data_IF_105236372215
#
_entry.id   IF_105236372215
#
_cell.length_a   1.000
_cell.length_b   1.000
_cell.length_c   1.000
_cell.angle_alpha   90.00
_cell.angle_beta   90.00
_cell.angle_gamma   90.00
#
_symmetry.space_group_name_H-M   'P 1'
#
loop_
_entity.id
_entity.type
_entity.pdbx_description
1 polymer ?
#
# COMPACT_ATOMS: atom_id res chain seq x y z
N UNK A 1 -26.01 13.66 3.82
CA UNK A 1 -25.35 15.00 4.30
C UNK A 1 -23.95 14.56 4.66
N UNK A 2 -23.30 13.71 5.37
CA UNK A 2 -22.16 13.73 5.38
C UNK A 2 -21.51 13.74 3.98
N UNK A 3 -21.52 12.84 3.21
CA UNK A 3 -20.98 12.18 1.65
C UNK A 3 -21.14 13.72 0.67
N UNK A 4 -22.05 14.41 0.95
CA UNK A 4 -21.97 15.86 0.11
C UNK A 4 -21.07 16.77 0.44
N UNK A 5 -20.40 16.51 1.07
CA UNK A 5 -18.71 17.55 1.67
C UNK A 5 -17.79 17.63 0.95
N UNK A 6 -17.53 16.85 0.39
CA UNK A 6 -16.51 17.21 -0.53
C UNK A 6 -16.61 18.40 -1.89
N UNK A 7 -17.29 18.40 -2.52
CA UNK A 7 -17.65 19.50 -3.04
C UNK A 7 -17.72 20.67 -2.77
N UNK A 8 -18.45 21.10 -1.46
CA UNK A 8 -18.47 22.10 -0.56
C UNK A 8 -17.15 22.84 -0.14
N UNK A 9 -16.29 22.52 -0.14
CA UNK A 9 -14.77 23.23 0.02
C UNK A 9 -14.78 23.42 1.57
N UNK A 10 -15.76 22.21 2.82
CA UNK A 10 -15.82 22.68 3.88
C UNK A 10 -14.79 22.09 4.62
N UNK A 11 -13.93 22.97 5.80
CA UNK A 11 -13.10 22.33 6.68
C UNK A 11 -13.40 20.89 6.79
N UNK A 12 -14.76 20.99 7.63
CA UNK A 12 -14.88 19.25 7.82
C UNK A 12 -14.69 18.35 6.58
N UNK A 13 -15.38 18.74 5.41
CA UNK A 13 -15.01 17.99 4.46
C UNK A 13 -13.68 17.50 4.25
N UNK A 14 -12.61 18.66 4.05
CA UNK A 14 -10.91 18.52 4.03
C UNK A 14 -10.58 17.49 5.25
N UNK A 15 -11.07 17.60 6.27
CA UNK A 15 -11.07 16.93 7.67
C UNK A 15 -11.08 15.36 6.80
N UNK A 16 -12.59 15.44 6.36
CA UNK A 16 -12.87 13.69 6.01
C UNK A 16 -12.03 13.31 5.19
N UNK A 17 -11.99 14.29 3.79
CA UNK A 17 -11.53 13.30 2.63
C UNK A 17 -9.72 13.50 3.44
N UNK A 18 -9.09 13.70 4.07
CA UNK A 18 -7.91 13.65 4.47
C UNK A 18 -7.70 12.00 5.90
N UNK A 19 -9.04 12.22 6.27
CA UNK A 19 -9.02 10.62 7.11
C UNK A 19 -9.37 9.80 6.25
N UNK A 20 -9.68 9.63 4.71
CA UNK A 20 -10.46 8.03 3.77
C UNK A 20 -9.09 8.39 3.23
N UNK A 21 -8.03 9.33 3.00
CA UNK A 21 -7.26 9.69 2.34
C UNK A 21 -5.85 8.61 3.29
N UNK A 22 -6.10 8.96 4.29
CA UNK A 22 -5.10 8.41 5.13
C UNK A 22 -5.09 6.50 5.61
N UNK A 23 -6.59 6.22 6.02
CA UNK A 23 -6.94 4.90 5.95
C UNK A 23 -6.71 4.32 4.17
N UNK A 24 -6.65 5.05 3.43
CA UNK A 24 -6.19 4.36 2.05
C UNK A 24 -4.87 4.08 1.86
N UNK A 25 -4.37 4.92 2.14
CA UNK A 25 -2.98 4.50 2.40
C UNK A 25 -2.48 3.38 3.51
N UNK A 26 -3.28 3.51 4.27
CA UNK A 26 -3.01 2.49 5.49
C UNK A 26 -3.35 0.81 4.84
N UNK A 27 -4.06 1.25 4.36
CA UNK A 27 -4.76 -0.45 3.49
C UNK A 27 -4.08 -0.88 2.27
N UNK A 28 -3.40 0.23 1.69
CA UNK A 28 -2.41 0.29 0.52
C UNK A 28 -3.35 -0.09 -0.97
N UNK A 29 -5.04 -0.34 -0.81
CA UNK A 29 -5.52 -0.55 -1.99
C UNK A 29 -5.76 0.56 -2.86
N UNK A 30 -6.46 0.54 -4.49
CA UNK A 30 -6.26 1.15 -5.14
C UNK A 30 -7.86 2.26 -4.86
N UNK A 31 -8.80 1.53 -3.73
CA UNK A 31 -10.16 2.20 -3.57
C UNK A 31 -9.76 2.59 -2.81
N UNK A 32 -10.82 3.62 -2.27
CA UNK A 32 -11.58 4.14 -0.87
C UNK A 32 -11.79 3.44 0.14
N UNK A 33 -12.27 4.04 1.55
CA UNK A 33 -12.46 3.18 2.56
C UNK A 33 -13.30 2.41 2.60
N UNK A 34 -14.60 2.97 2.23
CA UNK A 34 -16.14 2.61 1.73
C UNK A 34 -16.56 1.72 0.75
N UNK A 35 -15.41 1.86 -0.49
CA UNK A 35 -15.28 1.11 -1.57
C UNK A 35 -14.70 -0.23 -1.54
N UNK A 36 -14.12 -0.57 -0.49
CA UNK A 36 -13.49 -1.67 -0.29
C UNK A 36 -14.19 -2.97 0.69
N UNK A 37 -14.07 -4.21 0.19
CA UNK A 37 -14.49 -5.37 1.21
C UNK A 37 -14.29 -5.37 2.08
N UNK A 38 -15.38 -4.80 3.29
CA UNK A 38 -14.89 -5.09 4.87
C UNK A 38 -14.43 -6.14 5.50
N UNK A 39 -14.71 -7.20 5.09
CA UNK A 39 -14.60 -8.51 5.10
C UNK A 39 -12.51 -9.16 4.77
N UNK A 40 -12.52 -8.36 3.90
CA UNK A 40 -10.90 -8.46 3.68
C UNK A 40 -10.00 -7.77 3.61
N UNK A 41 -10.28 -6.52 4.27
CA UNK A 41 -8.94 -5.27 4.68
C UNK A 41 -9.21 -4.48 5.28
N UNK A 42 -10.58 -4.94 6.41
CA UNK A 42 -10.48 -4.03 7.50
C UNK A 42 -9.37 -4.67 8.70
N UNK A 43 -8.63 -5.25 8.66
CA UNK A 43 -7.77 -5.75 9.17
C UNK A 43 -6.49 -4.53 9.09
N UNK A 44 -6.69 -4.17 8.24
CA UNK A 44 -5.11 -3.42 7.72
C UNK A 44 -5.59 -1.95 8.09
N UNK A 45 -6.81 -1.66 8.49
CA UNK A 45 -7.12 -0.64 8.91
C UNK A 45 -6.94 -0.27 10.25
N UNK A 46 -6.79 1.28 10.92
CA UNK A 46 -6.78 1.28 12.05
C UNK A 46 -8.26 1.47 12.96
N UNK A 47 -8.11 1.11 14.03
CA UNK A 47 -9.29 1.24 15.25
C UNK A 47 -10.28 2.54 15.26
N UNK A 48 -10.59 3.32 14.30
CA UNK A 48 -10.80 4.67 14.01
C UNK A 48 -12.37 4.79 14.32
N UNK A 49 -13.14 6.09 14.05
CA UNK A 49 -14.51 6.11 14.04
C UNK A 49 -14.84 5.76 12.44
N UNK A 50 -14.47 5.89 11.85
CA UNK A 50 -13.90 5.95 10.41
C UNK A 50 -14.25 4.34 10.07
N UNK A 51 -13.24 3.47 10.71
CA UNK A 51 -13.53 1.90 10.20
C UNK A 51 -15.01 1.38 11.25
N UNK A 52 -15.34 2.48 12.19
CA UNK A 52 -16.57 1.25 12.72
C UNK A 52 -17.85 2.05 12.43
N UNK A 53 -17.78 3.17 11.25
CA UNK A 53 -19.02 3.55 10.41
C UNK A 53 -18.43 2.24 9.13
N UNK A 54 -17.70 2.56 8.59
CA UNK A 54 -17.51 1.45 7.46
C UNK A 54 -18.17 0.24 8.02
N UNK A 55 -17.79 -0.37 9.23
CA UNK A 55 -18.18 -1.65 9.61
C UNK A 55 -19.46 -1.72 9.98
N UNK A 56 -20.44 -0.57 10.26
CA UNK A 56 -21.72 -0.31 10.68
C UNK A 56 -22.42 -0.42 8.78
N UNK A 57 -21.42 0.26 7.66
CA UNK A 57 -22.04 0.36 6.59
C UNK A 57 -22.69 -1.24 6.07
N UNK A 58 -21.43 -1.92 6.07
CA UNK A 58 -21.09 -3.21 5.72
C UNK A 58 -21.92 -4.01 6.47
N UNK A 59 -22.84 -4.24 8.07
CA UNK A 59 -23.93 -4.66 8.52
C UNK A 59 -24.79 -4.57 8.08
N UNK A 60 -25.30 -2.95 7.76
CA UNK A 60 -26.51 -2.85 6.95
C UNK A 60 -26.52 -3.16 5.19
N UNK A 61 -25.97 -3.63 4.72
CA UNK A 61 -25.54 -3.90 3.24
C UNK A 61 -25.50 -2.61 2.16
N UNK A 62 -25.00 -1.27 3.47
CA UNK A 62 -25.06 -0.39 2.41
C UNK A 62 -23.46 0.21 1.31
N UNK A 63 -23.89 -0.44 0.49
CA UNK A 63 -22.75 0.63 -0.91
C UNK A 63 -22.56 1.67 -1.11
N UNK A 64 -21.34 2.32 -0.49
CA UNK A 64 -21.08 3.82 -0.88
C UNK A 64 -20.36 3.94 -1.81
N UNK A 65 -20.72 4.83 -3.25
CA UNK A 65 -20.02 5.00 -4.18
C UNK A 65 -19.87 6.28 -4.44
N UNK A 66 -18.46 6.69 -4.40
CA UNK A 66 -18.42 8.32 -4.74
C UNK A 66 -16.97 8.30 -5.08
N UNK A 67 -16.64 9.67 -6.16
CA UNK A 67 -15.34 10.13 -6.94
C UNK A 67 -14.25 10.04 -5.68
N UNK A 68 -13.82 9.05 -5.50
CA UNK A 68 -12.90 9.51 -4.29
C UNK A 68 -11.43 9.25 -5.57
N UNK A 69 -10.23 10.14 -4.56
CA UNK A 69 -8.78 9.88 -5.57
C UNK A 69 -8.39 8.56 -5.66
N UNK A 70 -8.16 7.98 -6.69
CA UNK A 70 -7.70 6.95 -6.42
C UNK A 70 -5.84 6.81 -6.22
N UNK A 71 -5.15 5.61 -5.89
CA UNK A 71 -3.58 5.65 -5.69
C UNK A 71 -3.34 5.65 -7.12
N UNK A 72 -2.98 7.12 -7.26
CA UNK A 72 -2.00 6.92 -9.24
C UNK A 72 -0.92 6.02 -9.17
N UNK A 73 -0.93 5.15 -10.03
CA UNK A 73 0.46 4.39 -10.23
C UNK A 73 1.46 5.23 -11.29
N UNK A 74 2.65 5.39 -10.87
CA UNK A 74 3.40 5.98 -11.37
C UNK A 74 4.43 5.82 -12.97
N UNK A 75 3.89 4.42 -12.73
CA UNK A 75 4.49 3.09 -14.30
C UNK A 75 3.55 2.28 -14.63
N UNK A 76 3.82 2.21 -16.02
CA UNK A 76 2.64 1.49 -16.17
C UNK A 76 2.93 -0.29 -16.45
N UNK A 77 1.64 -0.89 -16.09
CA UNK A 77 2.30 -2.32 -15.45
C UNK A 77 2.99 -2.09 -13.89
N UNK A 78 2.84 -1.48 -13.34
CA UNK A 78 3.14 -1.15 -11.85
C UNK A 78 1.87 -1.69 -11.50
N UNK A 79 2.22 -2.62 -10.28
CA UNK A 79 1.27 -3.25 -9.35
C UNK A 79 0.74 -2.49 -7.61
N UNK A 80 0.00 -2.31 -7.06
CA UNK A 80 0.09 -2.30 -5.56
C UNK A 80 0.09 -3.54 -4.82
N UNK A 81 1.24 -3.49 -3.98
CA UNK A 81 1.47 -4.50 -2.79
C UNK A 81 0.09 -5.42 -2.46
N UNK A 82 -0.46 -4.85 -1.93
CA UNK A 82 -1.91 -5.34 -0.96
C UNK A 82 -2.51 -5.81 -2.24
N UNK A 83 -3.00 -5.12 -3.05
CA UNK A 83 -3.54 -6.26 -4.43
C UNK A 83 -3.01 -7.44 -4.57
N UNK A 84 -1.32 -7.34 -4.93
CA UNK A 84 -0.72 -8.67 -5.17
C UNK A 84 -0.77 -9.73 -3.67
N UNK A 85 -0.76 -9.38 -2.67
CA UNK A 85 -0.70 -9.59 -1.18
C UNK A 85 -2.31 -10.59 -1.20
N UNK A 86 -3.54 -9.84 -1.48
CA UNK A 86 -5.08 -10.32 -1.48
C UNK A 86 -4.96 -11.68 -2.82
N UNK A 87 -4.13 -11.31 -3.90
CA UNK A 87 -4.68 -12.05 -4.82
C UNK A 87 -3.85 -13.52 -4.94
N UNK A 88 -2.57 -13.35 -4.17
CA UNK A 88 -2.07 -14.64 -3.48
C UNK A 88 -2.80 -15.68 -2.06
N UNK A 89 -3.85 -15.18 -2.21
CA UNK A 89 -4.46 -15.82 -1.28
C UNK A 89 -3.70 -16.07 0.24
N UNK A 90 -3.20 -15.28 0.49
CA UNK A 90 -2.22 -15.33 2.50
C UNK A 90 -3.43 -14.97 3.21
N UNK A 91 -3.67 -15.92 4.34
CA UNK A 91 -3.91 -15.33 5.56
C UNK A 91 -4.89 -14.15 5.97
N UNK A 92 -5.10 -13.49 6.80
CA UNK A 92 -5.70 -12.20 7.26
C UNK A 92 -4.66 -11.79 7.91
N UNK A 93 -3.89 -12.52 9.21
CA UNK A 93 -2.45 -12.54 9.92
C UNK A 93 -1.58 -12.34 9.03
N UNK A 94 -0.93 -13.00 8.04
CA UNK A 94 0.20 -13.10 7.10
C UNK A 94 -0.42 -11.45 6.49
N UNK A 95 -1.25 -11.66 5.84
CA UNK A 95 -1.66 -9.95 4.98
C UNK A 95 -1.35 -8.77 6.08
N UNK A 96 -1.85 -8.71 7.32
CA UNK A 96 -1.78 -7.53 8.15
C UNK A 96 -0.44 -7.47 8.75
N UNK A 97 1.28 -8.39 8.54
CA UNK A 97 2.48 -8.16 8.62
C UNK A 97 2.72 -7.68 7.42
N UNK A 98 2.42 -7.99 6.30
CA UNK A 98 3.15 -7.62 4.67
C UNK A 98 2.70 -6.19 5.00
N UNK A 99 1.23 -5.78 5.60
CA UNK A 99 0.57 -4.56 5.31
C UNK A 99 1.85 -3.54 6.48
N UNK A 100 2.08 -4.26 7.65
CA UNK A 100 3.28 -3.64 8.40
C UNK A 100 4.63 -3.05 7.68
N UNK A 101 5.11 -4.31 7.19
CA UNK A 101 6.40 -3.78 6.41
C UNK A 101 5.94 -3.18 5.20
N UNK A 102 4.84 -3.11 4.59
CA UNK A 102 4.96 -2.38 3.20
C UNK A 102 5.15 -0.62 3.70
N UNK A 103 3.97 -0.67 5.12
CA UNK A 103 3.82 0.53 6.12
C UNK A 103 5.41 0.84 6.50
N UNK A 104 6.29 0.60 6.83
CA UNK A 104 7.37 0.45 7.44
C UNK A 104 8.56 1.01 6.73
N UNK A 105 8.10 0.37 5.15
CA UNK A 105 9.08 0.57 3.99
C UNK A 105 8.99 1.73 3.34
N UNK A 106 7.59 1.90 3.70
CA UNK A 106 7.15 3.24 2.62
C UNK A 106 7.17 2.95 1.48
N UNK A 107 6.25 1.45 0.96
CA UNK A 107 6.65 0.88 -0.16
C UNK A 107 4.89 0.74 -0.34
N UNK A 108 4.56 1.61 -1.60
CA UNK A 108 3.05 0.95 -1.98
C UNK A 108 2.92 0.35 -3.07
N UNK A 109 3.89 0.04 -4.22
CA UNK A 109 4.09 -0.81 -5.56
C UNK A 109 5.21 -1.30 -5.16
N UNK A 110 4.78 -2.51 -6.32
CA UNK A 110 5.63 -3.37 -6.10
C UNK A 110 7.23 -2.89 -6.99
N UNK A 111 7.21 -1.95 -7.32
CA UNK A 111 8.21 -1.08 -8.04
C UNK A 111 9.16 -0.42 -6.63
N UNK A 112 8.78 -0.15 -5.59
CA UNK A 112 9.47 0.25 -4.36
C UNK A 112 10.07 -0.67 -3.47
N UNK A 113 9.82 -1.86 -4.15
CA UNK A 113 10.70 -3.12 -2.87
C UNK A 113 11.92 -3.83 -4.74
N UNK A 114 11.31 -4.12 -5.99
CA UNK A 114 12.24 -4.73 -6.74
C UNK A 114 13.11 -3.64 -6.95
N UNK A 115 14.26 -4.49 -7.39
CA UNK A 115 15.41 -3.90 -8.63
C UNK A 115 15.05 -3.46 -9.58
N UNK A 116 16.12 -2.50 -10.43
CA UNK A 116 15.77 -1.61 -11.70
C UNK A 116 14.88 -2.85 -12.46
N UNK A 117 15.49 -3.67 -12.40
CA UNK A 117 15.56 -5.12 -13.50
C UNK A 117 13.91 -5.77 -13.52
N UNK A 118 13.44 -5.54 -12.41
CA UNK A 118 11.92 -5.98 -12.00
C UNK A 118 12.26 -7.21 -11.89
N UNK A 119 12.78 -7.92 -11.74
CA UNK A 119 13.35 -9.08 -11.31
C UNK A 119 13.01 -10.19 -9.64
N UNK A 120 14.13 -9.03 -9.07
CA UNK A 120 14.00 -9.67 -7.69
C UNK A 120 13.90 -8.49 -6.43
N UNK A 121 13.55 -8.75 -5.72
CA UNK A 121 13.26 -7.37 -4.67
C UNK A 121 14.44 -7.69 -3.78
N UNK A 122 14.35 -5.91 -3.57
CA UNK A 122 16.16 -5.32 -3.75
C UNK A 122 16.23 -5.93 -2.12
N UNK A 123 17.73 -6.10 -1.94
CA UNK A 123 18.09 -6.75 -0.77
C UNK A 123 18.29 -5.60 0.89
N UNK A 124 17.95 -4.07 0.51
CA UNK A 124 17.22 -3.15 1.49
C UNK A 124 16.13 -3.51 2.01
N UNK A 125 15.39 -3.69 0.76
CA UNK A 125 13.80 -4.17 1.43
C UNK A 125 13.61 -5.74 2.11
N UNK A 126 14.68 -6.60 1.58
CA UNK A 126 14.91 -8.04 2.11
C UNK A 126 15.04 -7.76 3.54
N UNK A 127 15.85 -7.26 4.13
CA UNK A 127 16.67 -7.01 5.31
C UNK A 127 15.98 -5.89 6.11
N UNK A 128 14.68 -5.47 5.71
CA UNK A 128 13.82 -4.29 6.30
C UNK A 128 14.78 -3.17 7.03
N UNK A 129 15.40 -2.63 5.67
CA UNK A 129 15.95 -1.38 5.67
C UNK A 129 15.55 -0.24 4.73
N UNK A 130 15.01 0.75 5.26
CA UNK A 130 14.04 2.17 4.74
C UNK A 130 15.03 2.48 4.07
N UNK A 131 14.77 3.07 2.85
CA UNK A 131 15.66 4.25 2.31
C UNK A 131 15.43 5.46 2.83
N UNK A 132 16.53 5.93 3.55
CA UNK A 132 16.40 7.10 3.97
C UNK A 132 15.58 8.80 2.97
N UNK A 133 16.14 8.75 1.91
CA UNK A 133 15.50 9.08 0.97
C UNK A 133 14.99 8.66 -0.46
N UNK A 134 13.55 9.31 -0.57
CA UNK A 134 13.58 9.27 -2.44
C UNK A 134 15.00 9.90 -3.68
N UNK A 135 16.09 10.34 -2.86
CA UNK A 135 17.06 10.91 -3.80
C UNK A 135 17.90 9.56 -3.29
N UNK A 136 17.93 8.31 -2.18
CA UNK A 136 19.21 7.46 -2.36
C UNK A 136 18.28 6.38 -3.58
N UNK A 137 17.23 6.52 -4.18
CA UNK A 137 16.68 5.37 -5.10
C UNK A 137 17.53 6.33 -6.58
N UNK A 138 18.26 7.65 -6.18
CA UNK A 138 19.59 7.46 -7.54
C UNK A 138 20.26 6.50 -7.50
N UNK A 139 20.00 5.50 -8.16
CA UNK A 139 20.91 4.06 -7.72
C UNK A 139 22.58 5.14 -8.58
N UNK A 140 23.41 4.99 -7.50
CA UNK A 140 25.03 5.42 -7.53
C UNK A 140 25.79 4.06 -8.16
N UNK A 141 26.56 4.61 -8.88
CA UNK A 141 27.01 3.34 -10.53
C UNK A 141 27.63 2.07 -8.89
N UNK A 142 28.00 2.41 -7.92
CA UNK A 142 28.54 1.11 -7.03
C UNK A 142 27.64 0.06 -6.29
N UNK A 143 26.48 0.60 -5.87
CA UNK A 143 25.34 -0.23 -5.74
C UNK A 143 25.06 -1.25 -6.88
N UNK A 144 25.21 -1.61 -8.20
CA UNK A 144 25.32 -2.55 -8.27
C UNK A 144 26.38 -3.39 -9.10
N UNK A 145 27.82 -3.53 -8.47
CA UNK A 145 28.39 -4.52 -8.40
C UNK A 145 28.28 -5.49 -7.00
N UNK A 146 28.00 -4.36 -6.10
CA UNK A 146 27.98 -5.63 -5.11
C UNK A 146 26.49 -6.80 -5.32
N UNK A 147 25.38 -5.82 -5.67
CA UNK A 147 24.44 -7.08 -6.16
C UNK A 147 24.57 -8.18 -6.89
N UNK A 148 25.37 -7.96 -7.89
CA UNK A 148 25.71 -8.22 -8.98
C UNK A 148 26.59 -9.59 -9.16
N UNK A 149 28.12 -9.11 -7.94
CA UNK A 149 28.63 -10.47 -6.98
C UNK A 149 27.70 -11.30 -6.38
N UNK A 150 26.30 -11.34 -5.68
CA UNK A 150 25.79 -11.70 -4.83
C UNK A 150 25.32 -12.74 -5.33
N UNK A 151 24.07 -12.39 -6.86
CA UNK A 151 23.70 -13.27 -7.61
C UNK A 151 24.81 -14.78 -7.98
N UNK A 152 26.22 -14.49 -8.08
CA UNK A 152 26.72 -15.46 -8.47
C UNK A 152 26.72 -16.12 -7.44
N UNK A 153 27.15 -15.70 -6.03
CA UNK A 153 27.42 -16.66 -4.97
C UNK A 153 26.26 -17.65 -4.28
N UNK A 154 25.12 -17.03 -4.70
CA UNK A 154 23.87 -17.74 -4.84
C UNK A 154 23.60 -19.11 -5.81
N UNK A 155 23.68 -18.87 -6.45
CA UNK A 155 24.14 -19.92 -8.03
C UNK A 155 25.03 -20.95 -7.40
N UNK A 156 26.06 -20.65 -6.88
CA UNK A 156 27.21 -20.83 -6.35
C UNK A 156 26.78 -22.29 -5.06
N UNK A 157 25.73 -22.34 -4.47
CA UNK A 157 24.87 -23.00 -3.00
C UNK A 157 23.57 -23.39 -3.79
N UNK A 158 23.36 -23.70 -5.13
CA UNK A 158 22.41 -24.82 -4.99
C UNK A 158 22.66 -25.83 -6.21
#
# INVERSE_FOLDING_TARGET
>A
MLLCHPANQTKTGAFLEAVLQAHQLETGTSYSLFQQVYANTSILASDTWAKRTWSKLDSLSIHLEFDSPSLQLLRRGDQLLVDLFIDSLVDQLTLKWLNWCRIFLHAVTLSDILNADGTAITLKAWKGLRADSRSDRSFSQLDWWEQRNMEVDFKAQS
#
